data_IF_532581168726
#
_entry.id   IF_532581168726
#
_cell.length_a   1.000
_cell.length_b   1.000
_cell.length_c   1.000
_cell.angle_alpha   90.00
_cell.angle_beta   90.00
_cell.angle_gamma   90.00
#
_symmetry.space_group_name_H-M   'P 1'
#
loop_
_entity.id
_entity.type
_entity.pdbx_description
1 polymer ?
#
# COMPACT_ATOMS: atom_id res chain seq x y z
N UNK A 1 3.98 62.25 -25.81
CA UNK A 1 3.57 62.35 -24.37
C UNK A 1 2.81 60.82 -24.79
N UNK A 2 1.85 60.48 -25.51
CA UNK A 2 0.78 58.93 -25.31
C UNK A 2 1.29 57.99 -25.51
N UNK A 3 2.66 57.15 -26.29
CA UNK A 3 2.95 56.56 -26.10
C UNK A 3 4.03 56.15 -25.13
N UNK A 4 4.42 57.38 -24.27
CA UNK A 4 5.56 56.85 -23.21
C UNK A 4 4.75 56.39 -22.04
N UNK A 5 3.41 57.08 -22.42
CA UNK A 5 1.97 56.21 -21.03
C UNK A 5 1.68 55.53 -21.44
N UNK A 6 1.34 55.04 -22.55
CA UNK A 6 0.81 53.57 -22.90
C UNK A 6 2.22 52.69 -22.16
N UNK A 7 3.12 52.78 -22.70
CA UNK A 7 4.45 51.49 -22.42
C UNK A 7 4.60 51.48 -20.63
N UNK A 8 4.75 52.50 -19.83
CA UNK A 8 4.73 53.04 -18.53
C UNK A 8 3.30 51.84 -18.59
N UNK A 9 2.21 52.40 -18.67
CA UNK A 9 1.09 51.24 -17.81
C UNK A 9 0.92 50.36 -18.12
N UNK A 10 1.70 49.47 -19.84
CA UNK A 10 1.82 48.08 -19.70
C UNK A 10 2.88 47.46 -18.80
N UNK A 11 3.39 48.08 -18.40
CA UNK A 11 4.81 47.70 -17.68
C UNK A 11 4.41 47.12 -16.61
N UNK A 12 3.54 48.41 -15.74
CA UNK A 12 3.16 48.43 -14.81
C UNK A 12 2.23 46.84 -14.39
N UNK A 13 1.46 46.65 -15.48
CA UNK A 13 0.60 45.81 -15.30
C UNK A 13 1.39 44.56 -15.28
N UNK A 14 2.06 44.47 -15.98
CA UNK A 14 3.24 43.15 -16.05
C UNK A 14 3.94 43.00 -14.76
N UNK A 15 4.50 43.82 -14.24
CA UNK A 15 5.10 43.56 -12.98
C UNK A 15 3.86 43.33 -11.25
N UNK A 16 3.09 44.02 -11.70
CA UNK A 16 1.83 43.64 -10.69
C UNK A 16 1.08 42.02 -11.57
N UNK A 17 1.25 42.20 -12.34
CA UNK A 17 0.55 40.32 -12.43
C UNK A 17 1.32 39.23 -12.44
N UNK A 18 2.73 39.29 -12.91
CA UNK A 18 4.21 38.58 -12.27
C UNK A 18 4.34 38.56 -10.93
N UNK A 19 4.26 39.60 -10.03
CA UNK A 19 4.08 39.62 -8.31
C UNK A 19 3.19 38.68 -7.92
N UNK A 20 1.87 39.07 -8.38
CA UNK A 20 0.63 38.62 -8.05
C UNK A 20 0.76 36.59 -8.40
N UNK A 21 1.26 36.25 -9.64
CA UNK A 21 1.75 34.69 -10.25
C UNK A 21 2.65 34.24 -9.36
N UNK A 22 3.55 35.20 -9.27
CA UNK A 22 4.79 34.46 -8.12
C UNK A 22 4.04 34.18 -6.73
N UNK A 23 3.52 35.00 -6.14
CA UNK A 23 2.77 34.95 -5.04
C UNK A 23 1.59 33.90 -5.06
N UNK A 24 1.07 33.38 -5.94
CA UNK A 24 -0.06 32.44 -5.99
C UNK A 24 1.12 31.10 -6.47
N UNK A 25 1.94 30.70 -7.00
CA UNK A 25 2.85 29.71 -6.87
C UNK A 25 3.44 29.32 -6.05
N UNK A 26 4.01 30.41 -5.14
CA UNK A 26 4.48 30.78 -4.23
C UNK A 26 3.70 30.05 -2.60
N UNK A 27 2.62 30.98 -2.51
CA UNK A 27 1.60 30.14 -1.80
C UNK A 27 1.35 28.76 -1.76
N UNK A 28 1.69 28.23 -0.75
CA UNK A 28 1.51 26.98 -0.81
C UNK A 28 0.14 26.84 0.13
N UNK A 29 -0.62 25.80 -1.06
CA UNK A 29 -1.79 25.40 -1.18
C UNK A 29 -1.97 24.71 0.58
N UNK A 30 -2.12 25.30 1.46
CA UNK A 30 -2.50 24.95 3.01
C UNK A 30 -3.51 24.20 2.75
N UNK A 31 -3.31 23.20 2.02
CA UNK A 31 -4.35 21.83 2.37
C UNK A 31 -4.14 21.39 3.91
N UNK A 32 -4.60 22.18 4.83
CA UNK A 32 -5.09 21.81 6.27
C UNK A 32 -6.24 20.92 5.42
N UNK A 33 -5.81 19.74 5.07
CA UNK A 33 -6.46 18.65 5.05
C UNK A 33 -5.62 18.22 6.59
N UNK A 34 -6.21 18.33 7.52
CA UNK A 34 -6.75 17.51 8.54
C UNK A 34 -6.44 16.02 8.05
N UNK A 35 -5.48 15.67 8.13
CA UNK A 35 -5.28 14.08 7.77
C UNK A 35 -6.12 13.11 8.54
N UNK A 36 -7.74 13.78 8.46
CA UNK A 36 -8.70 13.00 9.34
C UNK A 36 -7.95 11.41 9.11
N UNK A 37 -7.65 10.86 9.99
CA UNK A 37 -7.10 9.56 10.15
C UNK A 37 -8.12 8.70 9.48
N UNK A 38 -7.46 8.18 8.53
CA UNK A 38 -8.67 7.44 7.88
C UNK A 38 -8.65 6.26 8.40
N UNK A 39 -8.10 6.03 9.48
CA UNK A 39 -7.87 4.48 10.32
C UNK A 39 -7.81 4.73 11.89
N UNK A 40 -8.88 4.02 12.30
CA UNK A 40 -9.57 3.84 13.64
C UNK A 40 -7.86 2.63 14.05
N UNK A 41 -7.05 2.98 14.86
CA UNK A 41 -6.13 2.13 15.64
C UNK A 41 -7.29 0.93 16.19
N UNK A 42 -6.81 -0.06 16.27
CA UNK A 42 -7.68 -1.08 17.01
C UNK A 42 -6.94 -2.10 17.34
N UNK A 43 -6.91 -2.99 18.47
CA UNK A 43 -6.04 -4.24 18.92
C UNK A 43 -7.26 -5.19 18.99
N UNK A 44 -6.71 -6.23 18.20
CA UNK A 44 -7.36 -7.33 18.30
C UNK A 44 -6.96 -8.39 19.45
N UNK A 45 -7.66 -8.72 20.44
CA UNK A 45 -7.23 -9.47 21.27
C UNK A 45 -6.83 -10.80 20.80
N UNK A 46 -5.17 -11.16 21.59
CA UNK A 46 -5.25 -12.54 21.70
C UNK A 46 -6.44 -13.21 21.86
N UNK A 47 -6.70 -14.35 21.16
CA UNK A 47 -7.63 -15.52 20.65
C UNK A 47 -8.96 -14.99 20.18
N UNK A 48 -9.26 -14.16 19.60
CA UNK A 48 -10.25 -13.37 18.77
C UNK A 48 -10.12 -13.23 17.45
N UNK A 49 -10.15 -13.38 16.50
CA UNK A 49 -10.46 -13.89 15.18
C UNK A 49 -9.99 -12.71 14.31
N UNK A 50 -8.54 -12.40 13.54
CA UNK A 50 -8.12 -11.65 12.52
C UNK A 50 -8.78 -12.23 11.01
N UNK A 51 -9.29 -10.97 10.88
CA UNK A 51 -9.99 -10.85 9.38
C UNK A 51 -9.19 -10.44 8.80
N UNK A 52 -9.68 -11.00 7.07
CA UNK A 52 -8.53 -10.84 5.88
C UNK A 52 -8.62 -9.01 5.63
N UNK A 53 -10.09 -8.47 6.01
CA UNK A 53 -9.95 -7.16 6.14
C UNK A 53 -9.53 -5.59 6.17
N UNK A 54 -8.85 -6.70 7.54
CA UNK A 54 -7.85 -5.67 8.52
C UNK A 54 -6.45 -6.14 7.93
N UNK A 55 -6.33 -6.69 7.12
CA UNK A 55 -4.60 -7.08 6.47
C UNK A 55 -4.32 -7.19 5.29
N UNK A 56 -3.41 -5.92 5.40
CA UNK A 56 -2.95 -5.28 4.33
C UNK A 56 -1.42 -6.17 3.59
N UNK A 57 -1.54 -6.47 1.96
CA UNK A 57 -0.42 -7.17 1.50
C UNK A 57 0.11 -6.65 0.19
N UNK A 58 1.06 -6.09 0.51
CA UNK A 58 2.11 -6.02 -0.47
C UNK A 58 2.52 -7.28 -1.41
N UNK A 59 2.54 -6.86 -2.49
CA UNK A 59 2.77 -7.65 -3.58
C UNK A 59 4.00 -7.49 -4.32
N UNK A 60 4.95 -8.21 -4.48
CA UNK A 60 5.59 -7.90 -5.26
C UNK A 60 6.29 -9.20 -6.30
N UNK A 61 6.44 -8.74 -8.02
CA UNK A 61 7.04 -9.84 -8.79
C UNK A 61 8.26 -10.02 -8.81
N UNK A 62 9.04 -11.68 -8.63
CA UNK A 62 10.45 -11.61 -8.76
C UNK A 62 10.12 -12.78 -10.05
N UNK A 63 8.88 -12.56 -10.67
CA UNK A 63 9.25 -13.64 -12.21
C UNK A 63 9.19 -12.79 -13.26
N UNK A 64 9.45 -13.46 -14.50
CA UNK A 64 9.52 -13.24 -15.70
C UNK A 64 8.01 -12.87 -16.39
N UNK A 65 6.97 -12.63 -15.54
CA UNK A 65 5.49 -13.05 -16.18
C UNK A 65 4.84 -11.55 -15.89
N UNK A 66 4.80 -10.73 -16.53
CA UNK A 66 4.16 -9.69 -16.80
C UNK A 66 3.06 -9.49 -16.03
N UNK A 67 2.58 -8.85 -15.00
CA UNK A 67 1.35 -8.23 -14.64
C UNK A 67 0.87 -9.65 -13.22
N UNK A 68 1.74 -10.66 -13.08
CA UNK A 68 1.93 -11.65 -12.15
C UNK A 68 1.30 -11.09 -10.60
N UNK A 69 2.03 -10.13 -10.22
CA UNK A 69 1.93 -9.08 -9.00
C UNK A 69 0.18 -8.62 -9.15
N UNK A 70 0.02 -8.12 -9.84
CA UNK A 70 -1.03 -7.21 -10.00
C UNK A 70 -2.51 -8.56 -10.02
N UNK A 71 -2.46 -9.29 -10.82
CA UNK A 71 -3.19 -10.55 -10.75
C UNK A 71 -3.42 -11.45 -9.40
N UNK A 72 -2.45 -11.92 -8.57
CA UNK A 72 -2.16 -11.49 -7.14
C UNK A 72 -2.99 -11.19 -6.26
N UNK A 73 -2.40 -10.03 -6.49
CA UNK A 73 -3.35 -8.48 -5.70
C UNK A 73 -4.40 -8.84 -4.89
N UNK A 74 -5.56 -9.12 -6.84
CA UNK A 74 -6.67 -8.79 -6.91
C UNK A 74 -7.03 -10.20 -6.37
N UNK A 75 -6.74 -11.28 -6.52
CA UNK A 75 -7.25 -12.43 -6.36
C UNK A 75 -7.27 -12.72 -4.46
N UNK A 76 -6.46 -11.81 -4.10
CA UNK A 76 -6.01 -11.69 -2.54
C UNK A 76 -7.21 -10.53 -1.91
N UNK A 77 -7.62 -9.69 -2.71
CA UNK A 77 -8.41 -8.81 -2.34
C UNK A 77 -9.70 -9.55 -2.69
N UNK A 78 -10.28 -10.10 -3.66
CA UNK A 78 -10.96 -11.58 -3.15
C UNK A 78 -11.44 -11.88 -2.87
N UNK A 79 -10.76 -12.14 -1.62
CA UNK A 79 -10.44 -12.79 -0.42
C UNK A 79 -10.77 -12.37 1.07
N UNK A 80 -10.97 -10.83 0.44
CA UNK A 80 -11.06 -9.78 1.54
C UNK A 80 -9.98 -9.50 1.86
N UNK A 81 -8.83 -9.30 1.74
CA UNK A 81 -7.45 -8.80 2.10
C UNK A 81 -7.08 -6.94 1.79
N UNK A 82 -6.52 -6.29 2.10
CA UNK A 82 -6.87 -4.92 1.61
C UNK A 82 -5.15 -4.96 1.19
N UNK A 83 -5.83 -4.33 -0.51
CA UNK A 83 -4.67 -4.48 -1.71
C UNK A 83 -3.37 -3.21 -1.28
N UNK A 84 -2.22 -3.10 -0.99
CA UNK A 84 -0.93 -2.61 -0.64
C UNK A 84 -0.02 -2.20 -1.98
N UNK A 85 1.11 -2.39 -1.57
CA UNK A 85 2.11 -1.98 -2.96
C UNK A 85 2.25 -2.97 -3.91
N UNK A 86 1.90 -2.83 -5.29
CA UNK A 86 2.24 -3.54 -6.01
C UNK A 86 3.79 -3.38 -6.87
N UNK A 87 4.54 -4.31 -7.54
CA UNK A 87 5.40 -4.25 -8.44
C UNK A 87 6.19 -4.97 -8.61
N UNK A 88 7.62 -4.88 -9.21
CA UNK A 88 8.55 -5.93 -9.42
C UNK A 88 9.69 -5.75 -8.07
N UNK A 89 9.98 -6.74 -7.48
CA UNK A 89 11.35 -7.46 -6.94
C UNK A 89 12.53 -6.52 -6.92
N UNK A 90 13.05 -5.65 -6.15
CA UNK A 90 14.52 -5.44 -5.77
C UNK A 90 15.43 -6.52 -4.87
N UNK A 91 14.11 -6.72 -4.50
CA UNK A 91 14.67 -8.00 -3.16
C UNK A 91 15.77 -9.10 -3.90
N UNK A 92 16.99 -9.62 -2.68
CA UNK A 92 17.61 -10.41 -3.09
C UNK A 92 16.76 -12.12 -2.98
N UNK A 93 16.07 -12.29 -2.81
CA UNK A 93 14.94 -13.14 -2.10
C UNK A 93 14.39 -13.59 -3.28
N UNK A 94 14.36 -14.70 -4.38
CA UNK A 94 14.00 -15.07 -5.77
C UNK A 94 13.19 -16.18 -5.35
N UNK A 95 12.40 -16.60 -4.72
CA UNK A 95 11.46 -17.58 -4.76
C UNK A 95 10.71 -18.45 -6.22
N UNK A 96 11.38 -19.38 -6.13
CA UNK A 96 10.53 -20.46 -7.49
C UNK A 96 9.27 -19.98 -7.25
N UNK A 97 8.47 -20.27 -6.12
CA UNK A 97 6.87 -19.85 -5.91
C UNK A 97 6.05 -19.14 -5.13
N UNK A 98 6.30 -18.61 -3.91
CA UNK A 98 6.21 -17.54 -3.32
C UNK A 98 7.46 -17.09 -1.84
N UNK A 99 6.98 -16.72 -1.52
CA UNK A 99 8.17 -16.09 -0.35
C UNK A 99 7.46 -14.88 0.20
N UNK A 100 7.19 -14.97 1.91
CA UNK A 100 6.77 -13.82 2.55
C UNK A 100 8.09 -13.33 3.14
N UNK A 101 8.15 -12.13 3.16
CA UNK A 101 9.33 -11.40 3.97
C UNK A 101 8.67 -10.86 5.20
N UNK A 102 9.51 -11.40 6.21
CA UNK A 102 9.33 -11.14 7.36
C UNK A 102 10.25 -11.76 8.46
N UNK A 103 10.32 -11.14 9.34
CA UNK A 103 11.31 -11.22 10.59
C UNK A 103 10.42 -12.14 11.62
N UNK A 104 9.11 -12.51 11.54
CA UNK A 104 8.24 -12.89 12.31
C UNK A 104 7.62 -13.95 11.94
N UNK A 105 7.64 -14.89 11.79
CA UNK A 105 7.00 -16.26 11.04
C UNK A 105 5.39 -16.36 11.66
N UNK A 106 5.98 -16.31 13.52
CA UNK A 106 4.78 -16.31 14.05
C UNK A 106 3.67 -15.20 14.23
N UNK A 107 3.39 -14.23 13.48
CA UNK A 107 2.75 -13.19 13.18
C UNK A 107 1.14 -13.55 12.74
N UNK A 108 0.17 -13.62 13.10
CA UNK A 108 -1.14 -14.18 12.70
C UNK A 108 -1.49 -13.40 11.36
N UNK A 109 -0.68 -12.38 11.26
CA UNK A 109 -1.18 -11.50 9.37
C UNK A 109 -0.66 -12.30 8.77
N UNK A 110 1.06 -12.80 8.58
CA UNK A 110 1.92 -13.57 8.20
C UNK A 110 1.52 -14.65 8.00
N UNK A 111 0.48 -15.59 8.95
CA UNK A 111 -0.09 -16.98 8.77
C UNK A 111 -0.89 -17.12 8.11
N UNK A 112 -2.54 -16.02 8.27
CA UNK A 112 -3.38 -15.74 7.30
C UNK A 112 -3.00 -15.51 6.01
N UNK A 113 -1.89 -14.94 5.51
CA UNK A 113 -1.70 -14.37 4.37
C UNK A 113 -1.06 -15.82 3.45
N UNK A 114 0.05 -16.65 4.26
CA UNK A 114 0.29 -17.92 4.02
C UNK A 114 -0.45 -18.97 3.63
N UNK A 115 -1.50 -18.84 4.24
CA UNK A 115 -3.08 -19.53 4.51
C UNK A 115 -3.61 -20.08 3.23
N UNK A 116 -3.21 -18.81 2.08
CA UNK A 116 -4.19 -18.27 1.11
C UNK A 116 -3.34 -19.02 -0.27
N UNK A 117 -2.36 -19.34 -0.09
CA UNK A 117 -1.26 -20.13 -1.27
C UNK A 117 -1.54 -21.37 -1.55
N UNK A 118 -1.48 -21.78 -2.63
CA UNK A 118 -1.29 -23.23 -2.73
C UNK A 118 -0.31 -24.28 -2.50
N UNK A 119 1.05 -23.27 -2.85
CA UNK A 119 1.91 -23.44 -2.92
C UNK A 119 2.96 -23.06 -1.34
N UNK A 120 3.67 -24.19 -0.94
CA UNK A 120 4.68 -24.41 -0.11
C UNK A 120 5.13 -22.74 0.35
N UNK A 121 4.98 -21.88 1.20
CA UNK A 121 5.36 -20.44 1.51
C UNK A 121 6.67 -20.72 2.00
N UNK A 122 7.69 -19.95 1.18
CA UNK A 122 9.36 -19.71 1.77
C UNK A 122 9.36 -18.50 2.58
N UNK A 123 10.47 -18.22 3.40
CA UNK A 123 10.03 -17.36 4.18
C UNK A 123 11.82 -16.75 4.46
N UNK A 124 11.76 -15.19 4.02
CA UNK A 124 13.07 -14.25 4.27
C UNK A 124 12.91 -13.41 5.34
N UNK A 125 13.94 -13.17 5.81
CA UNK A 125 14.32 -11.53 6.33
C UNK A 125 14.29 -10.68 5.09
N UNK A 126 13.34 -9.33 5.43
CA UNK A 126 13.36 -8.25 4.71
C UNK A 126 14.67 -7.77 4.37
N UNK A 127 14.40 -7.57 3.16
CA UNK A 127 15.82 -6.92 2.41
C UNK A 127 15.69 -5.76 1.73
N UNK A 128 14.24 -5.60 1.37
CA UNK A 128 13.84 -4.49 0.85
C UNK A 128 13.03 -3.86 1.76
N UNK A 129 12.64 -2.49 1.45
CA UNK A 129 11.53 -1.55 2.01
C UNK A 129 10.65 -2.40 1.92
N UNK A 130 9.97 -2.45 3.23
CA UNK A 130 8.69 -3.05 3.37
C UNK A 130 7.56 -2.45 3.92
N UNK A 131 6.84 -1.98 2.92
CA UNK A 131 6.11 -0.82 3.54
C UNK A 131 5.04 -1.91 4.77
N UNK A 132 4.26 -0.89 5.66
CA UNK A 132 3.24 -1.38 6.77
C UNK A 132 2.19 -2.67 6.12
N UNK A 133 2.15 -3.86 6.68
CA UNK A 133 1.65 -5.13 6.09
C UNK A 133 2.64 -6.20 5.53
N UNK A 134 1.97 -7.47 5.31
CA UNK A 134 2.65 -8.17 4.47
C UNK A 134 3.27 -8.20 3.44
N UNK A 135 4.66 -8.07 3.35
CA UNK A 135 4.86 -8.25 1.97
C UNK A 135 5.60 -9.82 1.32
N UNK A 136 4.95 -9.76 0.10
CA UNK A 136 4.79 -11.42 -0.60
C UNK A 136 5.49 -11.13 -1.86
N UNK A 137 6.70 -12.23 -1.81
CA UNK A 137 7.51 -11.87 -3.50
C UNK A 137 6.81 -13.30 -4.23
N UNK A 138 6.47 -13.30 -5.51
CA UNK A 138 6.27 -14.02 -6.18
C UNK A 138 6.80 -14.51 -7.53
N UNK A 139 7.34 -15.80 -7.38
CA UNK A 139 8.26 -16.57 -8.56
C UNK A 139 7.65 -16.78 -9.63
N UNK A 140 8.36 -17.17 -10.32
CA UNK A 140 8.18 -17.90 -12.33
C UNK A 140 7.02 -19.26 -11.52
N UNK A 141 6.98 -20.08 -10.77
CA UNK A 141 6.13 -21.51 -10.53
C UNK A 141 5.13 -21.14 -9.76
N UNK A 142 4.74 -20.03 -9.57
CA UNK A 142 3.51 -19.99 -9.20
C UNK A 142 2.04 -20.32 -9.69
N UNK A 143 1.77 -20.70 -8.38
CA UNK A 143 0.43 -22.11 -8.94
C UNK A 143 -0.50 -21.33 -8.90
N UNK A 144 -0.90 -20.48 -7.96
CA UNK A 144 -2.52 -19.65 -7.65
C UNK A 144 -2.56 -19.58 -5.94
N UNK A 145 -3.76 -19.12 -5.66
CA UNK A 145 -3.96 -18.96 -4.18
C UNK A 145 -5.22 -20.11 -4.32
N UNK A 146 -5.71 -20.71 -3.10
CA UNK A 146 -6.36 -21.86 -2.61
C UNK A 146 -7.45 -21.31 -3.20
N UNK A 147 -8.56 -22.34 -3.56
CA UNK A 147 -10.16 -22.30 -4.32
C UNK A 147 -10.68 -22.38 -2.08
N UNK A 148 -11.53 -21.75 -2.21
CA UNK A 148 -11.93 -21.40 -0.69
C UNK A 148 -10.91 -21.42 0.45
N UNK A 149 -9.82 -20.45 0.18
CA UNK A 149 -9.03 -19.99 1.46
C UNK A 149 -9.36 -18.86 2.53
N UNK A 150 -9.51 -19.88 4.12
CA UNK A 150 -9.81 -19.21 5.14
C UNK A 150 -9.41 -17.81 5.27
N UNK A 151 -10.37 -16.74 5.27
CA UNK A 151 -10.72 -15.23 5.13
C UNK A 151 -10.27 -15.08 6.85
N UNK A 152 -10.05 -15.52 7.82
CA UNK A 152 -9.61 -15.36 9.00
C UNK A 152 -8.78 -16.43 9.91
N UNK A 153 -8.17 -16.37 10.99
CA UNK A 153 -7.58 -17.01 11.38
C UNK A 153 -7.67 -16.27 13.44
N UNK A 154 -7.50 -17.26 14.26
CA UNK A 154 -7.57 -17.17 15.59
C UNK A 154 -6.44 -16.31 16.08
N UNK A 155 -6.36 -15.26 16.68
CA UNK A 155 -4.79 -14.83 17.00
C UNK A 155 -4.24 -15.35 18.15
N UNK A 156 -2.84 -14.96 18.17
CA UNK A 156 -2.08 -16.09 19.06
C UNK A 156 -1.47 -15.04 20.31
N UNK A 157 -1.56 -14.00 20.12
CA UNK A 157 -1.38 -12.44 20.57
C UNK A 157 -2.57 -11.23 20.20
N UNK A 158 -2.21 -10.69 21.17
CA UNK A 158 -3.13 -8.92 20.38
C UNK A 158 -2.02 -8.30 19.46
N UNK A 159 -3.23 -8.12 18.26
CA UNK A 159 -2.60 -7.09 17.30
C UNK A 159 -2.61 -5.92 16.83
N UNK A 160 -2.01 -4.66 16.75
CA UNK A 160 -2.73 -3.72 16.32
C UNK A 160 -3.06 -3.58 14.83
N UNK A 161 -4.40 -3.12 14.81
CA UNK A 161 -5.21 -3.16 13.48
C UNK A 161 -5.10 -1.69 13.09
N UNK A 162 -5.34 -1.51 11.26
CA UNK A 162 -5.54 -0.25 11.35
C UNK A 162 -7.24 -0.67 10.67
N UNK A 163 -8.37 0.19 11.11
CA UNK A 163 -9.80 -0.30 10.84
C UNK A 163 -9.98 1.05 10.07
N UNK A 164 -10.53 0.80 8.57
CA UNK A 164 -10.58 2.24 7.99
C UNK A 164 -12.13 2.93 8.35
N UNK A 165 -11.97 4.03 8.55
CA UNK A 165 -13.19 4.35 8.60
C UNK A 165 -14.35 5.15 7.89
N UNK A 166 -15.16 4.17 7.66
CA UNK A 166 -16.42 4.14 6.50
C UNK A 166 -17.33 5.48 7.29
N UNK A 167 -17.24 6.50 7.00
CA UNK A 167 -18.85 7.78 6.86
C UNK A 167 -19.38 6.74 6.40
N UNK A 168 -21.07 6.69 7.75
CA UNK A 168 -22.56 6.19 6.84
C UNK A 168 -22.66 7.27 6.04
N UNK A 169 -23.30 7.07 5.09
CA UNK A 169 -23.89 8.14 4.23
C UNK A 169 -25.15 8.54 5.21
#
# INVERSE_FOLDING_TARGET
MTKTLTMMAAAIVFLAGTIVGVRLLISGTEASGATESTCRSSVVKKGAALNSNVVRVNVFNASVRSGLANRVTINLQANGFLGGRIGNSTSKTKPRRVAILTADRKDPRVRLVASQFRDKVSYATPDIDVPSGVTVVIGNKFSGLKDNARTSIKTNRDVAVCIPIVPLP
#
